data_IF_825864097830
#
_entry.id   IF_825864097830
#
_cell.length_a   1.000
_cell.length_b   1.000
_cell.length_c   1.000
_cell.angle_alpha   90.00
_cell.angle_beta   90.00
_cell.angle_gamma   90.00
#
_symmetry.space_group_name_H-M   'P 1'
#
loop_
_entity.id
_entity.type
_entity.pdbx_description
1 polymer ?
#
# COMPACT_ATOMS: atom_id res chain seq x y z
N UNK A 1 -9.80 17.63 5.36
CA UNK A 1 -9.15 16.69 5.63
C UNK A 1 -8.52 17.23 6.87
N UNK A 2 -8.55 16.36 7.65
CA UNK A 2 -8.19 16.26 9.44
C UNK A 2 -7.17 15.21 9.55
N UNK A 3 -6.44 15.44 10.61
CA UNK A 3 -5.55 14.10 11.32
C UNK A 3 -6.47 13.24 11.15
N UNK A 4 -7.09 12.50 11.30
CA UNK A 4 -8.33 11.40 11.91
C UNK A 4 -8.32 11.10 10.22
N UNK A 5 -8.90 11.62 9.54
CA UNK A 5 -9.41 11.46 8.71
C UNK A 5 -8.01 10.89 7.45
N UNK A 6 -6.76 11.38 7.48
CA UNK A 6 -5.31 11.50 6.93
C UNK A 6 -4.75 9.79 7.69
N UNK A 7 -5.33 9.55 8.88
CA UNK A 7 -4.80 8.55 9.11
C UNK A 7 -5.66 7.17 8.56
N UNK A 8 -6.83 7.36 8.72
CA UNK A 8 -8.00 6.81 7.95
C UNK A 8 -7.30 6.02 6.42
N UNK A 9 -7.39 7.08 5.42
CA UNK A 9 -7.01 7.38 4.28
C UNK A 9 -5.11 6.81 3.90
N UNK A 10 -5.01 6.79 4.81
CA UNK A 10 -3.47 6.19 4.33
C UNK A 10 -3.40 4.59 5.03
N UNK A 11 -4.45 4.01 5.96
CA UNK A 11 -4.70 2.96 6.58
C UNK A 11 -5.33 2.00 5.24
N UNK A 12 -6.74 2.87 4.50
CA UNK A 12 -7.33 2.60 3.24
C UNK A 12 -6.58 2.06 1.91
N UNK A 13 -5.73 2.94 1.88
CA UNK A 13 -4.64 2.67 0.92
C UNK A 13 -3.57 1.33 1.01
N UNK A 14 -3.44 1.42 2.37
CA UNK A 14 -2.41 -0.04 2.18
C UNK A 14 -3.17 -1.57 2.31
N UNK A 15 -4.75 -0.82 2.45
CA UNK A 15 -5.35 -2.60 2.08
C UNK A 15 -5.57 -2.56 0.83
N UNK A 16 -5.81 -1.49 -0.05
CA UNK A 16 -6.00 -1.68 -1.61
C UNK A 16 -5.03 -2.22 -1.93
N UNK A 17 -3.75 -1.48 -1.53
CA UNK A 17 -2.83 -1.98 -2.31
C UNK A 17 -2.19 -3.19 -2.15
N UNK A 18 -2.90 -3.96 -0.90
CA UNK A 18 -2.52 -5.58 -0.83
C UNK A 18 -3.37 -6.72 -1.22
N UNK A 19 -4.69 -5.96 -1.54
CA UNK A 19 -6.04 -6.76 -2.14
C UNK A 19 -5.50 -6.86 -3.68
N UNK A 20 -4.94 -5.66 -4.19
CA UNK A 20 -4.73 -5.63 -5.50
C UNK A 20 -3.20 -6.07 -5.92
N UNK A 21 -2.36 -6.77 -4.96
CA UNK A 21 -0.70 -6.68 -5.07
C UNK A 21 -0.55 -7.35 -6.09
N UNK A 22 -0.96 -8.81 -6.56
CA UNK A 22 -0.99 -9.70 -7.64
C UNK A 22 -1.61 -8.87 -8.90
N UNK A 23 -2.49 -8.20 -8.89
CA UNK A 23 -3.21 -7.55 -9.88
C UNK A 23 -1.68 -6.57 -10.63
N UNK A 24 -1.77 -5.74 -10.01
CA UNK A 24 -0.09 -4.92 -9.74
C UNK A 24 0.54 -5.67 -10.36
N UNK A 25 1.20 -6.27 -9.55
CA UNK A 25 2.37 -7.10 -9.85
C UNK A 25 2.33 -7.70 -11.39
N UNK A 26 1.00 -8.30 -11.51
CA UNK A 26 0.77 -8.89 -13.15
C UNK A 26 1.00 -7.75 -14.01
N UNK A 27 -0.02 -6.63 -13.90
CA UNK A 27 0.56 -5.63 -14.72
C UNK A 27 1.49 -5.09 -15.25
N UNK A 28 2.12 -5.15 -14.20
CA UNK A 28 3.59 -4.17 -14.37
C UNK A 28 4.82 -5.34 -14.98
N UNK A 29 4.33 -7.16 -14.60
CA UNK A 29 4.92 -8.31 -15.07
C UNK A 29 4.90 -7.68 -17.12
N UNK A 30 3.88 -7.42 -17.42
CA UNK A 30 3.52 -7.20 -18.49
C UNK A 30 4.39 -6.24 -19.30
N UNK A 31 5.06 -5.05 -19.22
CA UNK A 31 5.63 -3.95 -19.32
C UNK A 31 7.04 -3.38 -18.74
N UNK A 32 6.96 -4.18 -17.53
CA UNK A 32 8.13 -3.73 -16.80
C UNK A 32 9.23 -5.15 -15.74
N UNK A 33 9.30 -4.86 -14.65
CA UNK A 33 9.93 -5.68 -14.16
C UNK A 33 9.03 -6.79 -13.19
N UNK A 34 7.89 -6.39 -12.97
CA UNK A 34 6.89 -7.00 -12.36
C UNK A 34 7.18 -7.54 -10.46
N UNK A 35 8.07 -5.65 -9.48
CA UNK A 35 7.85 -5.39 -8.69
C UNK A 35 6.97 -4.69 -8.14
N UNK A 36 6.05 -3.90 -8.78
CA UNK A 36 5.41 -2.67 -8.27
C UNK A 36 4.38 -3.08 -7.23
N UNK A 37 3.42 -4.44 -7.58
CA UNK A 37 2.58 -4.31 -6.53
C UNK A 37 3.56 -5.19 -5.30
N UNK A 38 4.43 -5.98 -5.61
CA UNK A 38 5.08 -6.13 -3.79
C UNK A 38 5.49 -5.20 -3.53
N UNK A 39 6.01 -4.18 -3.93
CA UNK A 39 6.97 -2.96 -3.74
C UNK A 39 5.94 -1.89 -3.16
N UNK A 40 4.85 -1.61 -3.40
CA UNK A 40 3.74 -0.67 -3.14
C UNK A 40 3.23 -1.56 -1.58
N UNK A 41 2.71 -3.16 -1.97
CA UNK A 41 2.47 -3.78 -0.23
C UNK A 41 3.38 -3.68 0.92
N UNK A 42 4.71 -3.89 0.21
CA UNK A 42 5.67 -3.89 1.01
C UNK A 42 5.99 -2.37 1.88
N UNK A 43 6.03 -1.48 1.02
CA UNK A 43 5.93 0.01 1.47
C UNK A 43 4.75 0.37 2.24
N UNK A 44 3.30 0.24 1.86
CA UNK A 44 2.60 0.48 2.95
C UNK A 44 2.01 -0.46 3.99
N UNK A 45 2.81 -1.71 4.03
CA UNK A 45 2.51 -2.10 5.73
C UNK A 45 3.72 -1.75 6.27
N UNK A 46 5.10 -1.01 5.77
CA UNK A 46 6.03 0.13 7.03
C UNK A 46 5.09 1.05 7.20
N UNK A 47 4.66 2.02 6.26
CA UNK A 47 3.63 2.85 6.63
C UNK A 47 2.84 2.73 7.64
N UNK A 48 1.60 1.83 7.56
CA UNK A 48 0.61 0.98 8.58
C UNK A 48 1.45 0.53 9.96
N UNK A 49 2.26 0.44 10.15
CA UNK A 49 3.05 0.05 11.36
C UNK A 49 3.55 1.00 11.99
N UNK A 50 3.81 2.00 11.58
CA UNK A 50 4.41 3.45 12.10
C UNK A 50 3.05 4.23 12.02
N UNK A 51 1.97 4.08 11.73
CA UNK A 51 0.67 4.95 12.13
C UNK A 51 0.44 4.30 13.33
N UNK A 52 0.60 3.04 13.64
CA UNK A 52 0.39 2.11 14.66
C UNK A 52 0.74 2.62 16.02
N UNK A 53 1.96 2.94 16.03
CA UNK A 53 3.32 3.51 16.97
C UNK A 53 2.86 5.02 17.50
N UNK A 54 2.01 5.57 16.28
CA UNK A 54 1.74 6.88 16.58
C UNK A 54 0.13 7.75 17.23
N UNK A 55 -0.51 6.35 17.45
CA UNK A 55 -2.33 6.24 17.83
C UNK A 55 -1.93 5.86 19.38
#
# INVERSE_FOLDING_TARGET
MNKEQLLQLLNEIAHCLEENKLFLTKLDTEIGDGDHGINMARGFHAVAARLSDMT
#
